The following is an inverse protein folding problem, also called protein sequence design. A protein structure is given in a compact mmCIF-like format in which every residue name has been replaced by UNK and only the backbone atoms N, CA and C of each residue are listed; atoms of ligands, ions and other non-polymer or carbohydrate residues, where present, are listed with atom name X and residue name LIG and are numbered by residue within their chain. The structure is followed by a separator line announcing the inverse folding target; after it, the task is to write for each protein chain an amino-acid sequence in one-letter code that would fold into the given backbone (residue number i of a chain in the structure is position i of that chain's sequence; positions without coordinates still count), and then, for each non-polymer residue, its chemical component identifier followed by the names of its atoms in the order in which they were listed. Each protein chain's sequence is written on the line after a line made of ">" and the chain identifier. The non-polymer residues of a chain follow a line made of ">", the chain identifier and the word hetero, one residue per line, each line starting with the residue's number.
data_IF_154163209804
#
_entry.id   IF_154163209804
#
_cell.length_a   1.000
_cell.length_b   1.000
_cell.length_c   1.000
_cell.angle_alpha   90.00
_cell.angle_beta   90.00
_cell.angle_gamma   90.00
#
_symmetry.space_group_name_H-M   'P 1'
#
loop_
_entity.id
_entity.type
_entity.pdbx_description
1 polymer ?
#
# COMPACT_ATOMS: atom_id res chain seq x y z
N UNK A 1 59.84 -3.71 -48.94
CA UNK A 1 60.83 -3.45 -47.84
C UNK A 1 60.09 -2.45 -47.10
N UNK A 2 59.05 -2.70 -46.75
CA UNK A 2 58.21 -3.37 -45.43
C UNK A 2 58.62 -2.90 -43.99
N UNK A 3 57.53 -2.99 -43.27
CA UNK A 3 57.70 -2.52 -41.72
C UNK A 3 57.23 -1.27 -41.58
N UNK A 4 56.23 -0.95 -42.15
CA UNK A 4 55.16 -0.09 -40.80
C UNK A 4 54.41 -0.60 -41.04
N UNK A 5 53.63 -1.17 -42.02
CA UNK A 5 51.92 -1.43 -42.13
C UNK A 5 51.44 -2.76 -41.71
N UNK A 6 52.46 -3.37 -40.70
CA UNK A 6 51.76 -4.43 -39.52
C UNK A 6 51.67 -3.70 -38.40
N UNK A 7 52.36 -2.73 -37.73
CA UNK A 7 51.45 -2.30 -36.71
C UNK A 7 50.08 -2.13 -36.33
N UNK A 8 49.57 -1.35 -37.46
CA UNK A 8 48.12 -0.89 -37.25
C UNK A 8 47.38 -1.86 -37.57
N UNK A 9 47.55 -3.32 -37.56
CA UNK A 9 46.44 -3.99 -37.57
C UNK A 9 46.41 -4.69 -36.12
N UNK A 10 47.19 -4.74 -35.31
CA UNK A 10 47.51 -5.24 -34.34
C UNK A 10 46.44 -4.85 -33.32
N UNK A 11 46.08 -3.22 -33.14
CA UNK A 11 45.32 -2.36 -31.88
C UNK A 11 43.77 -2.27 -31.92
N UNK A 12 43.39 -3.33 -33.07
CA UNK A 12 42.07 -3.15 -33.13
C UNK A 12 40.95 -4.92 -32.87
N UNK A 13 41.75 -5.26 -32.08
CA UNK A 13 41.35 -6.65 -31.78
C UNK A 13 41.78 -6.80 -29.58
N UNK A 14 41.50 -5.37 -29.13
CA UNK A 14 41.34 -5.48 -27.76
C UNK A 14 40.56 -4.66 -27.23
N UNK A 15 39.45 -4.03 -27.50
CA UNK A 15 38.90 -3.39 -26.62
C UNK A 15 37.30 -4.24 -26.90
N UNK A 16 37.31 -4.92 -26.34
CA UNK A 16 36.19 -5.69 -25.92
C UNK A 16 36.30 -5.24 -24.08
N UNK A 17 35.31 -4.55 -24.43
CA UNK A 17 35.11 -3.56 -23.00
C UNK A 17 34.23 -5.28 -22.12
N UNK A 18 35.39 -5.28 -21.16
CA UNK A 18 35.17 -6.17 -20.13
C UNK A 18 33.87 -6.04 -19.60
N UNK A 19 32.76 -6.30 -19.62
CA UNK A 19 31.28 -5.67 -19.03
C UNK A 19 31.61 -6.28 -17.75
N UNK A 20 31.84 -5.30 -16.64
CA UNK A 20 32.24 -5.50 -15.29
C UNK A 20 31.06 -6.37 -15.17
N UNK A 21 31.34 -7.64 -14.17
CA UNK A 21 29.94 -8.69 -13.73
C UNK A 21 29.48 -7.80 -12.96
N UNK A 22 28.05 -7.21 -13.22
CA UNK A 22 27.47 -6.12 -12.45
C UNK A 22 26.96 -7.13 -10.91
N UNK A 23 27.65 -6.40 -10.27
CA UNK A 23 27.99 -6.92 -8.53
C UNK A 23 26.34 -7.49 -8.35
N UNK A 24 26.16 -8.56 -8.54
CA UNK A 24 24.40 -8.50 -8.31
C UNK A 24 24.66 -8.90 -7.02
N UNK A 25 23.75 -7.95 -6.12
CA UNK A 25 23.31 -8.03 -4.48
C UNK A 25 23.37 -9.18 -4.60
N UNK A 26 23.69 -10.11 -3.69
CA UNK A 26 23.43 -11.66 -3.53
C UNK A 26 21.61 -11.12 -3.33
N UNK A 27 20.81 -11.57 -3.94
CA UNK A 27 19.59 -11.35 -3.92
C UNK A 27 19.40 -12.89 -2.76
N UNK A 28 19.53 -12.58 -1.34
CA UNK A 28 19.25 -13.49 -0.54
C UNK A 28 18.36 -13.90 -0.22
N UNK A 29 18.13 -15.27 -1.24
CA UNK A 29 16.75 -15.97 -1.49
C UNK A 29 15.72 -15.71 -0.49
N UNK A 30 14.63 -15.87 -0.34
CA UNK A 30 13.85 -16.00 1.10
C UNK A 30 14.05 -18.00 1.44
N UNK A 31 14.73 -18.61 0.40
CA UNK A 31 14.69 -19.95 0.62
C UNK A 31 16.64 -19.95 1.57
N UNK A 32 17.65 -19.04 1.36
CA UNK A 32 18.48 -18.58 2.27
C UNK A 32 18.37 -18.05 2.85
N UNK A 33 17.27 -17.03 3.29
CA UNK A 33 17.33 -16.38 4.93
C UNK A 33 16.38 -17.86 5.34
N UNK A 34 15.26 -18.62 4.91
CA UNK A 34 14.91 -19.63 5.59
C UNK A 34 16.31 -20.71 6.20
N UNK A 35 17.15 -20.69 5.47
CA UNK A 35 18.52 -21.64 5.16
C UNK A 35 19.70 -21.04 6.43
N UNK A 36 19.51 -19.65 7.07
CA UNK A 36 19.97 -19.79 8.03
C UNK A 36 19.66 -20.41 9.38
N UNK A 37 20.36 -21.52 9.36
CA UNK A 37 19.94 -22.46 10.70
C UNK A 37 20.40 -21.81 11.70
N UNK A 38 19.91 -20.58 12.50
CA UNK A 38 20.32 -20.08 13.59
C UNK A 38 20.17 -21.09 14.68
N UNK A 39 21.57 -21.84 14.50
CA UNK A 39 21.70 -23.43 14.85
C UNK A 39 21.09 -23.51 16.42
N UNK A 40 19.81 -24.70 16.24
CA UNK A 40 19.04 -24.83 17.10
C UNK A 40 19.82 -25.04 18.43
N UNK A 41 19.39 -23.68 19.01
CA UNK A 41 19.97 -24.17 20.67
C UNK A 41 19.00 -24.98 21.28
N UNK A 42 19.57 -26.29 21.40
CA UNK A 42 18.40 -27.07 22.13
C UNK A 42 18.46 -26.65 23.57
N UNK A 43 17.39 -25.76 23.67
CA UNK A 43 16.42 -25.89 25.12
C UNK A 43 16.21 -27.23 25.36
N UNK A 44 17.42 -27.56 26.33
CA UNK A 44 17.60 -28.67 27.36
C UNK A 44 16.09 -28.18 28.34
N UNK A 45 15.28 -29.06 29.23
CA UNK A 45 14.36 -28.77 29.73
C UNK A 45 15.07 -27.68 31.21
N UNK A 46 14.75 -26.43 30.73
CA UNK A 46 14.77 -25.45 31.49
C UNK A 46 13.56 -25.03 31.72
N UNK A 47 13.18 -24.67 33.22
CA UNK A 47 12.21 -24.16 33.69
C UNK A 47 11.93 -22.98 32.60
N UNK A 48 10.24 -22.28 32.35
CA UNK A 48 9.67 -21.28 31.68
C UNK A 48 10.18 -20.42 32.72
N UNK A 49 10.76 -19.45 31.70
CA UNK A 49 11.11 -18.04 32.63
C UNK A 49 10.28 -17.20 33.22
N UNK A 50 10.47 -16.25 34.64
CA UNK A 50 9.46 -15.90 35.69
C UNK A 50 9.77 -14.93 35.43
N UNK A 51 9.58 -13.49 35.71
CA UNK A 51 9.55 -12.18 36.37
C UNK A 51 9.71 -12.63 37.93
N UNK A 52 10.02 -12.58 38.64
CA UNK A 52 10.20 -12.36 39.89
C UNK A 52 10.38 -11.66 40.82
N UNK A 53 11.52 -10.46 40.87
CA UNK A 53 11.29 -9.34 41.09
C UNK A 53 11.11 -7.73 40.27
N UNK A 54 11.05 -6.76 40.94
CA UNK A 54 11.12 -5.71 39.97
C UNK A 54 12.19 -5.78 39.45
N UNK A 55 13.39 -5.47 39.21
CA UNK A 55 14.78 -5.97 38.48
C UNK A 55 14.73 -6.80 37.44
N UNK A 56 13.92 -7.49 37.71
CA UNK A 56 13.69 -8.83 36.42
C UNK A 56 12.55 -8.11 35.65
N UNK A 57 11.54 -7.48 36.10
CA UNK A 57 10.94 -6.99 35.10
C UNK A 57 11.01 -5.69 34.88
N UNK A 58 12.15 -5.02 34.94
CA UNK A 58 12.73 -3.81 34.07
C UNK A 58 13.66 -4.02 33.22
N UNK A 59 14.39 -5.29 33.31
CA UNK A 59 15.20 -5.86 32.54
C UNK A 59 14.00 -6.62 30.93
N UNK A 60 13.19 -6.94 31.21
CA UNK A 60 12.59 -7.71 30.42
C UNK A 60 11.84 -6.62 30.05
N UNK A 61 11.05 -5.40 30.25
CA UNK A 61 10.57 -3.89 29.74
C UNK A 61 11.83 -3.42 28.65
N UNK A 62 13.04 -3.45 29.07
CA UNK A 62 14.29 -3.18 28.55
C UNK A 62 14.69 -3.93 27.46
N UNK A 63 14.23 -5.15 27.29
CA UNK A 63 14.24 -5.96 26.61
C UNK A 63 13.55 -5.73 25.01
N UNK A 64 12.06 -5.65 25.55
CA UNK A 64 11.09 -5.60 24.67
C UNK A 64 10.93 -4.15 24.08
N UNK A 65 12.13 -3.11 24.72
CA UNK A 65 12.21 -2.27 23.79
C UNK A 65 13.88 -2.30 23.19
N UNK A 66 14.58 -2.64 23.35
CA UNK A 66 15.73 -3.36 22.46
C UNK A 66 15.05 -3.94 20.99
N UNK A 67 13.98 -4.91 21.18
CA UNK A 67 13.88 -5.97 20.29
C UNK A 67 13.15 -5.23 19.48
N UNK A 68 12.21 -4.03 19.80
CA UNK A 68 11.38 -3.13 19.35
C UNK A 68 11.97 -1.89 18.27
N UNK A 69 13.16 -1.75 18.62
CA UNK A 69 14.11 -1.06 18.39
C UNK A 69 14.87 -1.03 17.37
N UNK A 70 15.22 -2.51 17.59
CA UNK A 70 15.80 -3.18 16.16
C UNK A 70 15.23 -3.79 14.85
N UNK A 71 13.58 -3.69 15.53
CA UNK A 71 12.45 -3.96 14.37
C UNK A 71 12.48 -2.74 13.66
N UNK A 72 12.37 -1.94 14.61
CA UNK A 72 12.06 -0.41 13.88
C UNK A 72 13.00 -0.18 12.62
N UNK A 73 14.39 -0.18 13.31
CA UNK A 73 15.46 0.07 12.50
C UNK A 73 15.95 -0.92 11.14
N UNK A 74 15.06 -1.86 11.35
CA UNK A 74 15.35 -3.04 10.02
C UNK A 74 14.20 -2.59 9.19
N UNK A 75 13.01 -2.35 9.97
CA UNK A 75 11.97 -1.80 8.93
C UNK A 75 12.23 -0.44 8.22
N UNK A 76 13.13 0.71 9.00
CA UNK A 76 13.49 2.05 7.79
C UNK A 76 14.18 1.25 7.14
N UNK A 77 14.94 0.47 7.33
CA UNK A 77 15.93 0.26 6.43
C UNK A 77 15.41 -0.74 5.00
N UNK A 78 14.59 -1.35 5.30
CA UNK A 78 13.18 -1.72 4.40
C UNK A 78 12.64 -0.72 3.92
N UNK A 79 12.11 0.52 4.57
CA UNK A 79 10.84 0.96 3.59
C UNK A 79 12.21 2.13 2.61
N UNK A 80 13.28 2.36 3.27
CA UNK A 80 13.75 3.13 2.07
C UNK A 80 14.10 2.21 1.07
N UNK A 81 14.67 0.77 1.02
CA UNK A 81 14.35 0.40 -0.03
C UNK A 81 13.72 0.24 -0.87
N UNK A 82 12.06 0.01 -0.15
CA UNK A 82 11.04 0.25 -1.05
C UNK A 82 10.97 1.78 -1.66
N UNK A 83 11.01 2.67 -0.92
CA UNK A 83 11.55 3.89 -2.23
C UNK A 83 11.88 3.61 -3.00
N UNK A 84 13.32 3.26 -2.66
CA UNK A 84 13.96 3.30 -3.94
C UNK A 84 13.47 2.37 -5.06
N UNK A 85 13.12 1.63 -4.68
CA UNK A 85 12.62 0.45 -5.51
C UNK A 85 11.08 1.62 -6.80
N UNK A 86 10.18 1.51 -5.80
CA UNK A 86 9.56 3.04 -6.19
C UNK A 86 9.83 3.66 -7.06
N UNK A 87 10.33 4.34 -6.61
CA UNK A 87 11.27 5.29 -7.39
C UNK A 87 12.04 4.79 -8.86
N UNK A 88 12.46 3.74 -9.03
CA UNK A 88 13.20 3.39 -10.50
C UNK A 88 11.67 2.87 -11.12
N UNK A 89 10.31 2.26 -10.90
CA UNK A 89 9.31 1.88 -11.00
C UNK A 89 8.59 3.19 -11.70
N UNK A 90 8.36 4.46 -11.00
CA UNK A 90 8.15 5.29 -11.35
C UNK A 90 8.43 6.23 -12.38
N UNK A 91 10.28 6.08 -12.70
CA UNK A 91 10.74 6.35 -13.64
C UNK A 91 10.92 5.71 -14.64
N UNK A 92 10.87 4.11 -15.03
CA UNK A 92 10.38 3.33 -15.56
C UNK A 92 9.07 3.90 -16.36
N UNK A 93 8.17 4.26 -15.47
CA UNK A 93 6.66 4.74 -15.79
C UNK A 93 6.91 5.69 -17.10
N UNK A 94 6.96 7.02 -15.97
CA UNK A 94 7.58 8.35 -16.70
C UNK A 94 8.46 7.98 -18.28
N UNK A 95 9.21 7.46 -17.94
CA UNK A 95 9.95 6.56 -19.39
C UNK A 95 9.25 5.81 -20.93
N UNK A 96 7.81 5.36 -20.34
CA UNK A 96 6.69 4.81 -20.95
C UNK A 96 6.18 5.90 -21.23
N UNK A 97 5.56 6.57 -20.22
CA UNK A 97 4.69 7.55 -20.80
C UNK A 97 5.16 8.78 -21.40
N UNK A 98 6.28 8.85 -21.73
CA UNK A 98 7.27 10.02 -22.37
C UNK A 98 7.61 9.50 -23.76
N UNK A 99 7.63 8.26 -24.01
CA UNK A 99 8.06 7.48 -25.02
C UNK A 99 7.12 7.05 -25.76
N UNK A 100 5.71 6.73 -25.20
CA UNK A 100 4.84 6.57 -25.91
C UNK A 100 3.24 7.86 -26.03
N UNK A 101 3.85 8.84 -25.11
CA UNK A 101 2.73 10.15 -25.80
C UNK A 101 3.03 10.84 -26.87
N UNK A 102 4.27 10.91 -27.41
CA UNK A 102 4.13 11.30 -28.70
C UNK A 102 3.42 10.38 -29.85
N UNK A 103 3.99 8.82 -30.21
CA UNK A 103 2.75 8.36 -30.57
C UNK A 103 1.52 8.41 -30.60
N UNK A 104 1.35 8.19 -29.58
CA UNK A 104 -0.54 8.32 -28.66
C UNK A 104 -1.10 10.08 -29.38
N UNK A 105 -0.20 11.10 -29.29
CA UNK A 105 -0.31 12.67 -30.02
C UNK A 105 -0.75 12.18 -31.62
N UNK A 106 0.32 11.56 -32.07
CA UNK A 106 0.02 11.29 -33.72
C UNK A 106 -0.93 10.20 -33.92
N UNK A 107 -1.07 9.15 -33.31
CA UNK A 107 -2.01 8.99 -33.26
C UNK A 107 -3.95 8.73 -33.17
N UNK A 108 -4.13 10.09 -32.56
CA UNK A 108 -5.49 10.83 -31.99
C UNK A 108 -5.28 11.89 -33.42
N UNK A 109 -4.39 12.73 -33.77
CA UNK A 109 -4.45 13.30 -35.26
C UNK A 109 -4.84 12.51 -36.49
N UNK A 110 -4.01 11.08 -36.17
CA UNK A 110 -4.21 10.33 -37.19
C UNK A 110 -6.15 9.94 -36.81
N UNK A 111 -6.46 9.36 -36.25
CA UNK A 111 -8.15 9.50 -35.66
C UNK A 111 -8.45 10.06 -36.40
N UNK A 112 -8.35 11.32 -35.88
CA UNK A 112 -9.04 12.70 -37.06
C UNK A 112 -9.50 12.65 -38.16
N UNK A 113 -8.61 11.92 -39.02
CA UNK A 113 -8.76 12.13 -40.49
C UNK A 113 -8.85 11.26 -41.32
N UNK A 114 -9.11 10.50 -40.11
CA UNK A 114 -9.79 8.30 -41.06
C UNK A 114 -11.38 8.44 -40.62
N UNK A 115 -11.88 7.90 -42.00
CA UNK A 115 -13.46 7.62 -41.47
C UNK A 115 -13.88 6.40 -40.45
N UNK A 116 -14.18 6.54 -39.57
CA UNK A 116 -14.12 5.78 -38.25
C UNK A 116 -15.91 5.41 -37.55
N UNK A 117 -15.60 4.37 -36.80
CA UNK A 117 -17.13 3.80 -36.58
C UNK A 117 -18.02 5.02 -35.64
N UNK A 118 -18.64 5.92 -35.67
CA UNK A 118 -19.03 6.94 -34.80
C UNK A 118 -20.55 6.21 -34.19
N UNK A 119 -20.49 6.01 -32.38
CA UNK A 119 -21.78 5.70 -31.86
C UNK A 119 -21.79 6.96 -30.74
N UNK A 120 -22.95 6.91 -30.15
CA UNK A 120 -23.75 7.71 -29.38
C UNK A 120 -22.49 8.28 -28.82
N UNK A 121 -21.97 7.34 -27.90
CA UNK A 121 -20.85 7.29 -26.81
C UNK A 121 -19.51 7.40 -26.80
N UNK A 122 -19.16 6.16 -27.94
CA UNK A 122 -17.76 6.48 -28.10
C UNK A 122 -17.79 6.16 -29.97
N UNK A 123 -16.48 6.89 -30.37
CA UNK A 123 -15.90 6.39 -31.32
C UNK A 123 -14.85 5.24 -31.48
N UNK A 124 -14.72 4.33 -32.42
CA UNK A 124 -13.95 3.40 -32.50
C UNK A 124 -13.02 3.15 -34.09
N UNK A 125 -12.02 2.99 -34.36
CA UNK A 125 -11.67 2.43 -35.12
C UNK A 125 -10.44 1.09 -35.08
N UNK A 126 -10.84 0.35 -35.34
CA UNK A 126 -9.66 -1.02 -35.21
C UNK A 126 -9.02 -1.00 -36.33
N UNK A 127 -7.75 -1.28 -35.79
CA UNK A 127 -6.68 -1.66 -36.64
C UNK A 127 -6.57 -3.13 -36.18
N UNK A 128 -5.39 -3.85 -37.18
CA UNK A 128 -4.85 -5.39 -37.00
C UNK A 128 -4.58 -5.39 -35.55
N UNK A 129 -3.32 -4.59 -35.14
CA UNK A 129 -2.74 -4.93 -33.60
C UNK A 129 -3.84 -3.99 -32.69
N UNK A 130 -4.44 -3.46 -32.83
CA UNK A 130 -5.18 -2.59 -31.90
C UNK A 130 -6.15 -2.07 -32.49
N UNK A 131 -7.14 -1.28 -31.30
CA UNK A 131 -8.03 -0.53 -31.53
C UNK A 131 -8.03 1.40 -30.47
N UNK A 132 -8.24 2.08 -31.34
CA UNK A 132 -8.46 3.36 -31.44
C UNK A 132 -9.70 3.44 -30.83
N UNK A 133 -10.12 3.90 -29.81
CA UNK A 133 -11.11 4.87 -29.29
C UNK A 133 -11.12 5.51 -28.09
N UNK A 134 -11.84 6.52 -28.82
CA UNK A 134 -12.49 7.72 -28.49
C UNK A 134 -13.49 7.77 -27.39
N UNK A 135 -13.33 8.11 -26.70
CA UNK A 135 -14.84 8.40 -25.25
C UNK A 135 -15.19 9.41 -25.50
N UNK A 136 -16.15 10.47 -25.68
CA UNK A 136 -16.62 11.41 -25.53
C UNK A 136 -16.57 11.84 -24.04
N UNK A 137 -16.42 13.27 -23.59
CA UNK A 137 -16.23 13.71 -22.51
C UNK A 137 -17.82 13.13 -21.88
N UNK A 138 -17.73 12.86 -20.53
CA UNK A 138 -19.15 12.56 -19.81
C UNK A 138 -18.72 13.71 -18.53
N UNK A 139 -19.46 14.72 -18.47
CA UNK A 139 -19.61 15.91 -17.52
C UNK A 139 -19.13 14.79 -15.88
N UNK A 140 -18.50 15.00 -15.41
CA UNK A 140 -18.36 14.07 -14.34
C UNK A 140 -18.29 15.58 -13.03
N UNK A 141 -19.45 15.34 -12.34
CA UNK A 141 -19.53 16.22 -11.23
C UNK A 141 -18.92 16.31 -10.20
N UNK A 142 -17.67 16.28 -9.75
CA UNK A 142 -17.34 16.74 -8.33
C UNK A 142 -18.51 16.89 -7.60
N UNK A 143 -18.93 16.09 -6.47
CA UNK A 143 -19.90 16.83 -5.79
C UNK A 143 -19.04 17.33 -4.33
N UNK A 144 -19.51 18.38 -3.63
CA UNK A 144 -19.04 18.87 -2.50
C UNK A 144 -19.80 19.06 -1.72
N UNK A 145 -20.02 17.76 -0.56
CA UNK A 145 -21.11 17.54 0.08
C UNK A 145 -21.14 18.70 1.01
N UNK A 146 -20.26 19.34 1.46
CA UNK A 146 -20.26 20.27 2.33
C UNK A 146 -21.21 21.19 1.98
N UNK A 147 -21.04 21.81 0.89
CA UNK A 147 -21.68 23.16 0.08
C UNK A 147 -23.32 22.38 0.02
N UNK A 148 -23.18 21.20 -0.65
CA UNK A 148 -24.13 20.55 -1.32
C UNK A 148 -25.39 20.54 -0.84
N UNK A 149 -25.08 19.56 0.69
CA UNK A 149 -26.08 19.43 1.45
C UNK A 149 -27.03 21.08 2.48
N UNK A 150 -26.34 21.39 2.42
CA UNK A 150 -27.19 23.48 2.91
C UNK A 150 -27.93 23.76 1.96
N UNK A 151 -26.99 23.64 0.61
CA UNK A 151 -27.95 23.92 -0.60
C UNK A 151 -29.46 23.27 -1.32
N UNK A 152 -29.13 21.97 -0.66
CA UNK A 152 -30.52 20.84 -0.58
C UNK A 152 -31.42 21.47 0.32
N UNK A 153 -30.80 21.54 1.69
CA UNK A 153 -31.97 21.75 2.32
C UNK A 153 -32.96 23.16 2.25
N UNK A 154 -32.30 23.86 1.97
CA UNK A 154 -32.64 25.59 1.73
C UNK A 154 -33.29 25.30 0.31
N UNK A 155 -33.05 24.86 -0.43
CA UNK A 155 -34.35 24.53 -1.42
C UNK A 155 -35.27 23.56 -1.77
N UNK A 156 -34.97 22.76 -1.07
CA UNK A 156 -36.54 22.20 -0.27
C UNK A 156 -36.09 20.70 -0.77
N UNK A 157 -35.25 20.26 -1.19
CA UNK A 157 -34.88 19.22 -1.55
C UNK A 157 -33.92 18.23 -0.65
N UNK A 158 -34.51 18.02 0.85
CA UNK A 158 -34.01 17.67 2.18
C UNK A 158 -34.04 16.39 2.05
N UNK A 159 -34.94 15.68 1.07
CA UNK A 159 -35.29 13.83 0.69
C UNK A 159 -34.12 13.36 0.28
N UNK A 160 -32.92 14.49 -0.92
CA UNK A 160 -32.11 14.03 -1.27
C UNK A 160 -30.90 13.61 -0.35
N UNK A 161 -30.90 14.45 0.87
CA UNK A 161 -30.09 14.45 1.69
C UNK A 161 -29.84 13.26 2.34
N UNK A 162 -28.45 12.06 2.43
CA UNK A 162 -28.63 11.28 2.94
C UNK A 162 -28.43 11.25 4.60
N UNK A 163 -29.23 10.79 4.95
CA UNK A 163 -29.41 11.41 6.89
C UNK A 163 -29.09 9.97 7.49
N UNK A 164 -27.32 9.81 7.48
CA UNK A 164 -27.12 8.57 7.99
C UNK A 164 -27.42 8.51 9.85
N UNK A 165 -28.49 8.35 10.23
CA UNK A 165 -29.09 8.06 11.16
C UNK A 165 -28.40 6.62 11.87
N UNK A 166 -26.84 6.85 12.34
CA UNK A 166 -26.17 6.38 13.29
C UNK A 166 -26.80 6.38 14.56
N UNK A 167 -26.82 5.00 15.58
CA UNK A 167 -27.40 5.49 16.54
C UNK A 167 -25.61 5.94 17.21
N UNK A 168 -26.41 6.97 18.24
CA UNK A 168 -24.96 7.41 19.09
C UNK A 168 -24.97 6.60 20.08
N UNK A 169 -23.76 5.57 19.77
CA UNK A 169 -23.56 4.46 20.56
C UNK A 169 -22.55 5.19 21.85
N UNK A 170 -21.59 6.24 21.51
CA UNK A 170 -20.96 7.07 22.67
C UNK A 170 -21.81 7.47 23.74
N UNK A 171 -23.09 7.53 23.53
CA UNK A 171 -23.89 8.74 24.47
C UNK A 171 -25.05 7.53 25.19
N UNK A 172 -25.03 6.44 24.34
CA UNK A 172 -25.79 5.30 24.91
C UNK A 172 -25.64 4.29 25.58
N UNK A 173 -23.89 3.83 25.22
CA UNK A 173 -22.78 3.15 26.49
C UNK A 173 -23.08 3.74 27.58
N UNK A 174 -23.12 5.19 27.91
CA UNK A 174 -23.13 5.75 29.09
C UNK A 174 -24.81 5.43 30.36
N UNK A 175 -25.36 5.26 29.43
CA UNK A 175 -26.77 4.61 29.35
C UNK A 175 -27.53 3.77 29.77
N UNK A 176 -26.29 2.72 29.72
CA UNK A 176 -26.48 1.30 30.45
C UNK A 176 -25.79 0.73 31.00
N UNK A 177 -26.38 0.36 31.99
CA UNK A 177 -26.52 -1.18 32.80
C UNK A 177 -25.62 -2.31 32.61
N UNK A 178 -25.17 -2.89 32.21
CA UNK A 178 -24.97 -4.71 31.99
C UNK A 178 -25.16 -5.19 33.39
N UNK A 179 -26.10 -6.09 32.98
CA UNK A 179 -26.25 -7.43 34.10
C UNK A 179 -25.86 -8.69 32.52
N UNK A 180 -24.78 -8.92 33.37
CA UNK A 180 -24.48 -10.16 31.99
C UNK A 180 -24.63 -9.79 30.51
N UNK A 181 -25.04 -10.61 29.95
CA UNK A 181 -25.30 -10.53 29.01
C UNK A 181 -26.34 -9.27 28.12
N UNK A 182 -27.44 -8.93 29.07
CA UNK A 182 -28.51 -7.96 28.97
C UNK A 182 -27.75 -6.55 29.06
N UNK A 183 -27.45 -5.53 27.96
CA UNK A 183 -27.69 -4.07 28.52
C UNK A 183 -28.91 -3.45 28.77
N UNK A 184 -29.36 -3.14 29.76
CA UNK A 184 -30.81 -2.29 30.24
C UNK A 184 -30.67 -0.84 30.49
N UNK A 185 -31.70 0.16 30.08
CA UNK A 185 -31.18 1.48 30.29
C UNK A 185 -31.38 1.92 31.68
N UNK A 186 -30.44 2.57 32.70
CA UNK A 186 -30.77 2.92 33.84
C UNK A 186 -31.66 3.56 34.28
N UNK A 187 -32.58 4.56 33.31
CA UNK A 187 -33.60 5.21 34.05
C UNK A 187 -34.74 4.40 33.52
N UNK A 188 -35.08 3.34 32.60
CA UNK A 188 -36.58 3.30 32.39
C UNK A 188 -36.46 1.61 32.77
N UNK A 189 -35.32 0.91 32.91
CA UNK A 189 -35.29 -0.26 33.28
C UNK A 189 -35.39 -1.67 31.83
N UNK A 190 -35.94 -1.05 30.77
CA UNK A 190 -36.45 -1.62 29.34
C UNK A 190 -34.53 -2.07 29.08
N UNK A 191 -34.77 -3.39 27.80
CA UNK A 191 -33.91 -3.99 27.41
C UNK A 191 -33.59 -3.54 26.09
N UNK A 192 -32.44 -3.28 26.41
CA UNK A 192 -31.56 -2.54 24.44
C UNK A 192 -31.72 -4.06 23.61
N UNK A 193 -32.85 -4.10 22.96
CA UNK A 193 -32.53 -5.36 21.96
C UNK A 193 -31.59 -4.66 20.64
N UNK A 194 -30.63 -5.83 20.79
CA UNK A 194 -29.35 -5.38 19.45
C UNK A 194 -28.31 -5.19 20.59
N UNK A 195 -28.01 -5.17 21.52
CA UNK A 195 -26.83 -4.84 22.28
C UNK A 195 -26.25 -6.23 22.97
N UNK A 196 -25.79 -7.41 22.05
CA UNK A 196 -24.84 -8.05 23.34
C UNK A 196 -23.71 -7.97 23.54
N UNK A 197 -23.80 -8.05 25.10
CA UNK A 197 -21.84 -7.41 25.50
C UNK A 197 -21.92 -8.42 25.50
N UNK A 198 -20.48 -8.58 25.50
CA UNK A 198 -19.59 -9.49 25.64
C UNK A 198 -18.32 -9.15 26.59
N UNK A 199 -17.80 -9.87 27.34
CA UNK A 199 -16.56 -9.44 28.33
C UNK A 199 -15.03 -9.79 27.39
N UNK A 200 -14.78 -8.69 27.16
CA UNK A 200 -13.06 -8.93 26.69
C UNK A 200 -12.29 -8.55 27.57
N UNK A 201 -11.62 -9.55 27.27
CA UNK A 201 -10.28 -9.85 28.49
C UNK A 201 -9.88 -8.97 28.57
N UNK A 202 -9.07 -8.31 29.68
CA UNK A 202 -8.23 -7.62 30.12
C UNK A 202 -6.97 -7.68 28.91
N UNK A 203 -6.49 -6.49 28.52
CA UNK A 203 -5.59 -6.57 27.60
C UNK A 203 -4.57 -5.81 28.15
N UNK A 204 -3.47 -6.65 28.32
CA UNK A 204 -2.23 -6.56 29.15
C UNK A 204 -1.63 -5.61 27.87
N UNK A 205 -0.95 -4.44 28.50
CA UNK A 205 -0.26 -3.59 27.35
C UNK A 205 0.91 -3.33 27.97
N UNK A 206 2.53 -3.33 27.21
CA UNK A 206 3.74 -2.49 27.93
C UNK A 206 4.24 -1.31 26.88
N UNK A 207 3.52 -0.38 27.40
CA UNK A 207 3.64 0.78 26.79
C UNK A 207 5.60 1.41 26.87
N UNK A 208 6.36 1.26 26.03
CA UNK A 208 7.59 1.71 25.34
C UNK A 208 7.84 2.83 24.29
#
# INVERSE_FOLDING_TARGET
>A
MSDKTTAAIAAEQQAAAAEAPAEVLPAVTLDELEQVDLGTVQQGERAPFRITDDRCADWAIRKIAEERSEYNRLKELADQQKAAIEEKVEAARRRMENGTAFLTSCLADFFNTVPHKTTKTTEKYRLLSGTLTLKKGTVKATVDDAKLVPWLRENGYGDLVKVEESAKWGELKKLLAYTGEIATIQSTGEIVEGVTAYETPATFTVDI
#
